data_IF_261636749883
#
_entry.id   IF_261636749883
#
_cell.length_a   1.000
_cell.length_b   1.000
_cell.length_c   1.000
_cell.angle_alpha   90.00
_cell.angle_beta   90.00
_cell.angle_gamma   90.00
#
_symmetry.space_group_name_H-M   'P 1'
#
loop_
_entity.id
_entity.type
_entity.pdbx_description
1 polymer ?
#
# COMPACT_ATOMS: atom_id res chain seq x y z
N UNK A 1 33.29 -17.05 5.87
CA UNK A 1 32.99 -16.25 4.65
C UNK A 1 31.89 -16.35 4.92
N UNK A 2 30.84 -16.79 4.96
CA UNK A 2 29.89 -16.13 5.52
C UNK A 2 29.50 -14.73 5.77
N UNK A 3 30.26 -14.33 6.42
CA UNK A 3 30.08 -12.89 7.61
C UNK A 3 30.62 -11.84 6.16
N UNK A 4 31.04 -12.05 5.52
CA UNK A 4 31.79 -10.97 4.38
C UNK A 4 31.04 -11.15 3.11
N UNK A 5 30.17 -12.04 3.22
CA UNK A 5 28.81 -11.99 1.59
C UNK A 5 27.52 -11.42 2.02
N UNK A 6 27.34 -11.31 3.61
CA UNK A 6 26.31 -10.22 4.20
C UNK A 6 26.30 -8.90 3.94
N UNK A 7 27.67 -8.22 4.40
CA UNK A 7 28.46 -6.97 4.46
C UNK A 7 28.35 -6.49 2.88
N UNK A 8 28.73 -7.54 1.72
CA UNK A 8 28.83 -6.94 0.72
C UNK A 8 27.37 -6.68 0.07
N UNK A 9 26.38 -7.60 0.17
CA UNK A 9 25.01 -7.01 -0.37
C UNK A 9 24.56 -5.45 0.28
N UNK A 10 25.18 -5.36 1.99
CA UNK A 10 24.74 -4.03 2.15
C UNK A 10 25.28 -2.69 1.85
N UNK A 11 26.49 -3.16 1.50
CA UNK A 11 27.29 -2.02 1.12
C UNK A 11 26.57 -1.56 -0.24
N UNK A 12 26.66 -2.58 -1.39
CA UNK A 12 25.89 -2.13 -2.49
C UNK A 12 23.91 -1.31 -2.50
N UNK A 13 23.42 -1.93 -2.04
CA UNK A 13 21.84 -1.36 -1.41
C UNK A 13 22.18 -0.02 -1.16
N UNK A 14 23.43 0.31 0.08
CA UNK A 14 23.54 2.04 0.45
C UNK A 14 24.63 2.67 -0.45
N UNK A 15 25.23 2.03 -1.75
CA UNK A 15 26.15 3.41 -1.89
C UNK A 15 25.51 3.50 -3.52
N UNK A 16 24.12 3.09 -4.00
CA UNK A 16 23.06 3.45 -5.24
C UNK A 16 22.50 4.41 -4.49
N UNK A 17 22.43 5.25 -3.34
CA UNK A 17 21.46 6.05 -2.75
C UNK A 17 21.91 7.00 -2.54
N UNK A 18 23.69 7.49 -2.40
CA UNK A 18 24.20 8.84 -2.23
C UNK A 18 24.20 9.88 -3.36
N UNK A 19 23.84 9.56 -4.43
CA UNK A 19 23.72 10.49 -5.59
C UNK A 19 22.10 11.22 -5.60
N UNK A 20 21.43 11.00 -4.97
CA UNK A 20 19.99 12.17 -5.20
C UNK A 20 20.13 13.02 -4.43
N UNK A 21 19.67 14.54 -5.30
CA UNK A 21 19.74 15.75 -4.35
C UNK A 21 18.91 15.40 -3.72
N UNK A 22 18.98 16.73 -2.52
CA UNK A 22 18.39 16.17 -0.85
C UNK A 22 16.27 15.88 -2.32
N UNK A 23 15.91 15.63 -1.18
CA UNK A 23 14.15 15.50 -1.31
C UNK A 23 13.79 17.19 -1.19
N UNK A 24 13.25 17.56 -2.15
CA UNK A 24 12.92 19.26 -2.22
C UNK A 24 11.48 19.25 -1.04
N UNK A 25 11.30 19.66 0.16
CA UNK A 25 10.32 20.15 1.12
C UNK A 25 9.72 20.41 0.40
N UNK A 26 8.07 20.35 0.16
CA UNK A 26 7.06 20.90 -0.72
C UNK A 26 6.66 21.36 0.57
N UNK A 27 6.80 22.92 0.69
CA UNK A 27 6.33 23.74 2.02
C UNK A 27 4.72 24.40 1.06
N UNK A 28 3.90 24.01 1.60
CA UNK A 28 2.25 24.50 0.99
C UNK A 28 1.89 26.19 1.03
N UNK A 29 2.18 26.10 -0.71
CA UNK A 29 2.55 27.57 -1.20
C UNK A 29 1.06 28.13 -1.52
N UNK A 30 0.32 28.90 -1.57
CA UNK A 30 -0.99 29.04 -1.71
C UNK A 30 -0.50 29.51 -3.04
N UNK A 31 -1.88 28.65 -4.47
CA UNK A 31 -1.30 28.54 -5.46
C UNK A 31 -2.09 29.51 -6.29
N UNK A 32 -1.54 30.08 -7.32
CA UNK A 32 -1.70 30.74 -8.38
C UNK A 32 -2.98 30.59 -9.34
N UNK A 33 -3.69 31.29 -10.15
CA UNK A 33 -4.40 30.73 -10.37
C UNK A 33 -4.30 29.68 -11.59
N UNK A 34 -5.37 28.24 -11.80
CA UNK A 34 -4.89 27.20 -12.63
C UNK A 34 -4.58 27.88 -14.02
N UNK A 35 -3.43 27.19 -14.51
CA UNK A 35 -3.67 27.65 -16.11
C UNK A 35 -4.51 26.83 -17.25
N UNK A 36 -5.22 27.23 -18.26
CA UNK A 36 -5.80 26.62 -19.05
C UNK A 36 -5.04 25.24 -19.90
N UNK A 37 -5.44 24.07 -19.17
CA UNK A 37 -4.92 22.88 -19.54
C UNK A 37 -5.16 22.97 -21.01
N UNK A 38 -4.13 22.95 -21.86
CA UNK A 38 -4.08 22.33 -22.66
C UNK A 38 -3.55 20.61 -22.44
N UNK A 39 -4.87 19.90 -23.13
CA UNK A 39 -4.47 18.63 -23.02
C UNK A 39 -2.66 18.08 -23.96
N UNK A 40 -1.73 17.21 -23.35
CA UNK A 40 -0.99 17.11 -24.13
C UNK A 40 -1.10 15.75 -25.81
N UNK A 41 -0.28 16.09 -26.40
CA UNK A 41 -0.79 14.92 -27.67
C UNK A 41 -0.88 13.44 -27.23
N UNK A 42 -1.91 12.86 -27.42
CA UNK A 42 -2.40 11.18 -27.31
C UNK A 42 -1.05 10.28 -27.43
N UNK A 43 -0.60 9.19 -26.65
CA UNK A 43 0.53 8.85 -26.49
C UNK A 43 0.35 7.99 -28.19
N UNK A 44 -1.01 7.16 -28.57
CA UNK A 44 -0.74 7.20 -29.62
C UNK A 44 -0.08 7.46 -31.09
N UNK A 45 -0.40 8.92 -30.74
CA UNK A 45 0.08 9.91 -32.07
C UNK A 45 1.67 10.00 -32.03
N UNK A 46 1.83 9.52 -30.24
CA UNK A 46 3.78 10.45 -30.29
C UNK A 46 4.65 9.24 -31.21
N UNK A 47 5.32 9.34 -31.59
CA UNK A 47 6.49 8.16 -31.69
C UNK A 47 6.55 7.07 -31.16
N UNK A 48 7.41 5.69 -31.22
CA UNK A 48 7.81 4.94 -30.54
C UNK A 48 9.49 4.87 -29.74
N UNK A 49 9.02 4.73 -28.43
CA UNK A 49 10.39 5.20 -28.01
C UNK A 49 10.83 4.19 -26.96
N UNK A 50 12.18 4.40 -26.35
CA UNK A 50 12.88 3.46 -25.48
C UNK A 50 13.90 2.81 -26.74
N UNK A 51 15.01 2.14 -26.00
CA UNK A 51 15.95 1.62 -26.80
C UNK A 51 16.11 0.76 -27.79
N UNK A 52 14.77 0.30 -28.16
CA UNK A 52 14.54 -0.18 -29.22
C UNK A 52 13.74 0.09 -30.45
N UNK A 53 13.46 1.42 -30.22
CA UNK A 53 12.20 2.11 -31.15
C UNK A 53 12.98 2.26 -33.28
N UNK A 54 14.40 2.21 -32.42
CA UNK A 54 14.36 2.33 -34.39
C UNK A 54 14.63 1.04 -34.83
N UNK A 55 14.78 -0.05 -34.36
CA UNK A 55 14.38 -1.04 -34.59
C UNK A 55 12.42 -1.82 -35.67
N UNK A 56 12.44 -1.16 -36.28
CA UNK A 56 11.24 -0.59 -36.93
C UNK A 56 11.24 -2.41 -37.39
N UNK A 57 11.66 -3.45 -37.48
CA UNK A 57 10.98 -5.04 -38.00
C UNK A 57 10.51 -5.12 -36.29
N UNK A 58 11.10 -5.40 -35.24
CA UNK A 58 11.29 -5.81 -33.91
C UNK A 58 9.79 -5.23 -33.58
N UNK A 59 9.83 -3.14 -34.23
CA UNK A 59 8.09 -3.20 -33.50
C UNK A 59 7.20 -3.40 -34.45
N UNK A 60 7.29 -3.61 -35.41
CA UNK A 60 6.08 -4.25 -36.50
C UNK A 60 5.83 -5.41 -36.19
N UNK A 61 6.73 -6.41 -35.78
CA UNK A 61 6.62 -8.14 -35.43
C UNK A 61 5.82 -7.73 -34.17
N UNK A 62 5.93 -7.19 -33.33
CA UNK A 62 5.32 -6.88 -31.75
C UNK A 62 4.08 -6.36 -31.80
N UNK A 63 3.57 -5.52 -32.82
CA UNK A 63 2.43 -4.85 -33.42
C UNK A 63 1.60 -6.11 -33.69
N UNK A 64 2.33 -7.05 -34.42
CA UNK A 64 1.14 -8.07 -35.00
C UNK A 64 1.26 -9.63 -34.34
N UNK A 65 1.50 -9.70 -32.99
CA UNK A 65 1.84 -10.50 -32.24
C UNK A 65 0.15 -10.90 -31.85
N UNK A 66 -0.22 -12.73 -31.50
CA UNK A 66 -1.51 -13.31 -31.71
C UNK A 66 -1.91 -12.48 -30.08
N UNK A 67 -0.91 -12.77 -29.23
CA UNK A 67 -0.75 -12.29 -27.64
C UNK A 67 -1.99 -10.58 -27.83
N UNK A 68 -1.68 -10.09 -28.56
CA UNK A 68 -2.35 -8.63 -28.79
C UNK A 68 -3.60 -8.62 -29.26
N UNK A 69 -4.00 -9.83 -29.75
CA UNK A 69 -5.07 -9.79 -30.90
C UNK A 69 -6.80 -9.29 -30.09
N UNK A 70 -6.36 -9.29 -28.86
CA UNK A 70 -7.65 -8.82 -27.95
C UNK A 70 -7.75 -7.11 -28.04
N UNK A 71 -6.52 -6.59 -28.62
CA UNK A 71 -6.19 -4.94 -28.80
C UNK A 71 -7.21 -4.67 -30.36
N UNK A 72 -7.88 -3.47 -30.45
CA UNK A 72 -8.07 -3.06 -31.67
C UNK A 72 -7.15 -3.27 -32.57
N UNK A 73 -7.90 -2.96 -33.93
CA UNK A 73 -7.05 -3.55 -35.20
C UNK A 73 -6.15 -2.43 -35.36
N UNK A 74 -6.34 -1.10 -35.10
CA UNK A 74 -5.38 -0.32 -35.28
C UNK A 74 -4.44 0.02 -34.07
N UNK A 75 -3.20 -0.48 -34.49
CA UNK A 75 -2.03 -0.93 -33.34
C UNK A 75 -1.16 0.12 -33.19
N UNK A 76 -0.42 0.87 -31.97
CA UNK A 76 0.97 1.15 -32.21
C UNK A 76 1.75 0.71 -30.93
N UNK A 77 2.77 0.75 -30.91
CA UNK A 77 3.97 0.56 -30.33
C UNK A 77 4.38 1.80 -29.45
N UNK A 78 3.85 2.13 -28.58
CA UNK A 78 4.41 3.68 -27.52
C UNK A 78 5.48 2.78 -26.83
N UNK A 79 6.02 2.29 -26.76
CA UNK A 79 7.75 1.67 -25.92
C UNK A 79 7.70 0.74 -26.95
N UNK A 80 9.15 0.23 -26.57
CA UNK A 80 10.48 -0.56 -27.16
C UNK A 80 11.73 -0.73 -26.29
N UNK A 81 11.57 -1.72 -25.50
CA UNK A 81 12.86 -1.03 -24.60
C UNK A 81 13.28 -2.64 -24.50
N UNK A 82 14.59 -2.54 -23.97
CA UNK A 82 15.40 -3.61 -23.11
C UNK A 82 15.62 -2.79 -21.80
N UNK A 83 15.36 -4.06 -20.59
CA UNK A 83 15.99 -3.40 -19.29
C UNK A 83 16.98 -4.68 -18.42
N UNK A 84 16.89 -4.56 -17.50
CA UNK A 84 17.74 -5.98 -17.00
C UNK A 84 17.07 -7.04 -16.91
N UNK A 85 17.60 -8.24 -17.37
CA UNK A 85 17.05 -9.26 -17.28
C UNK A 85 16.01 -9.04 -18.77
N UNK A 86 15.32 -8.76 -19.07
CA UNK A 86 13.62 -8.67 -19.72
C UNK A 86 13.59 -7.49 -20.86
N UNK A 87 13.00 -8.04 -21.90
CA UNK A 87 12.54 -6.76 -23.24
C UNK A 87 11.11 -7.21 -22.70
N UNK A 88 10.85 -5.72 -22.70
CA UNK A 88 9.46 -4.28 -22.84
C UNK A 88 8.73 -3.87 -23.95
N UNK A 89 7.30 -4.26 -23.78
CA UNK A 89 6.74 -3.52 -25.11
C UNK A 89 5.24 -3.05 -24.54
N UNK A 90 4.86 -1.73 -24.88
CA UNK A 90 3.81 -0.91 -24.40
C UNK A 90 3.06 -1.05 -26.16
N UNK A 91 2.11 -1.83 -26.10
CA UNK A 91 0.89 -1.42 -27.01
C UNK A 91 -0.27 -0.81 -26.71
N UNK A 92 -0.62 0.11 -27.53
CA UNK A 92 -2.05 0.60 -27.78
C UNK A 92 -2.48 0.36 -28.60
N UNK A 93 -3.91 -0.22 -28.87
CA UNK A 93 -5.06 -0.23 -29.75
C UNK A 93 -5.83 0.99 -29.48
N UNK A 94 -6.46 1.55 -30.28
CA UNK A 94 -7.41 2.33 -30.67
C UNK A 94 -8.73 2.02 -31.58
N UNK A 95 -9.91 2.20 -31.55
CA UNK A 95 -10.93 2.53 -32.00
C UNK A 95 -11.67 3.83 -31.31
N UNK A 96 -12.74 3.91 -32.66
CA UNK A 96 -13.44 5.35 -32.18
C UNK A 96 -13.92 5.71 -30.99
N UNK A 97 -14.35 5.05 -30.01
CA UNK A 97 -14.73 5.48 -28.45
C UNK A 97 -13.37 4.92 -27.63
N UNK A 98 -12.13 4.34 -27.85
CA UNK A 98 -11.54 3.66 -26.70
C UNK A 98 -10.63 3.36 -27.10
N UNK A 99 -9.37 3.74 -25.77
CA UNK A 99 -7.94 2.77 -26.24
C UNK A 99 -7.55 2.12 -25.24
N UNK A 100 -7.26 0.97 -25.50
CA UNK A 100 -6.85 -0.10 -24.68
C UNK A 100 -5.37 -0.45 -25.10
N UNK A 101 -4.56 -1.01 -24.23
CA UNK A 101 -3.49 -1.09 -23.64
C UNK A 101 -3.04 -2.57 -23.57
N UNK A 102 -1.91 -2.75 -23.82
CA UNK A 102 -1.20 -4.08 -23.48
C UNK A 102 0.22 -4.13 -23.27
N UNK A 103 0.44 -4.28 -21.92
CA UNK A 103 1.72 -4.99 -21.48
C UNK A 103 2.61 -6.17 -22.03
N UNK A 104 3.66 -6.06 -22.81
CA UNK A 104 4.22 -7.45 -23.27
C UNK A 104 5.80 -7.54 -22.22
N UNK A 105 6.18 -8.45 -21.83
CA UNK A 105 7.43 -9.11 -21.51
C UNK A 105 7.96 -10.19 -22.05
N UNK A 106 9.42 -10.05 -22.39
CA UNK A 106 9.90 -11.18 -22.45
C UNK A 106 11.14 -11.74 -22.02
N UNK A 107 12.46 -12.55 -22.14
CA UNK A 107 13.76 -12.72 -21.84
C UNK A 107 14.30 -11.75 -22.47
N UNK A 108 15.62 -10.87 -22.15
CA UNK A 108 16.53 -10.00 -22.90
C UNK A 108 16.82 -10.83 -23.47
N UNK A 109 16.75 -10.19 -25.11
CA UNK A 109 17.13 -10.27 -26.12
C UNK A 109 15.38 -11.04 -27.02
N UNK A 110 14.47 -10.91 -26.65
CA UNK A 110 13.32 -11.55 -27.14
C UNK A 110 13.30 -11.48 -28.30
N UNK A 111 13.06 -11.90 -29.71
CA UNK A 111 12.01 -11.76 -30.68
C UNK A 111 10.87 -11.46 -30.28
N UNK A 112 10.15 -10.55 -31.27
CA UNK A 112 8.89 -10.44 -30.75
C UNK A 112 7.83 -11.76 -30.69
N UNK A 113 7.68 -12.89 -31.19
CA UNK A 113 6.86 -13.92 -31.14
C UNK A 113 7.34 -14.90 -29.54
N UNK A 114 8.84 -14.14 -28.72
CA UNK A 114 8.33 -14.58 -27.49
C UNK A 114 8.31 -13.49 -26.45
N UNK A 115 7.57 -12.51 -26.92
CA UNK A 115 7.29 -11.65 -26.57
C UNK A 115 5.44 -12.36 -25.81
N UNK A 116 4.89 -11.63 -24.16
CA UNK A 116 3.97 -12.38 -23.59
C UNK A 116 3.33 -11.33 -22.57
N UNK A 117 2.09 -11.63 -22.83
CA UNK A 117 1.48 -10.30 -21.88
C UNK A 117 2.00 -10.31 -20.55
N UNK A 118 2.08 -9.29 -19.99
CA UNK A 118 2.64 -9.09 -18.91
C UNK A 118 1.48 -9.30 -17.81
N UNK A 119 -0.29 -8.93 -18.47
CA UNK A 119 -0.91 -8.94 -17.57
C UNK A 119 -2.35 -9.00 -18.93
N UNK A 120 -3.36 -9.10 -18.53
CA UNK A 120 -4.70 -8.86 -19.18
C UNK A 120 -4.84 -7.51 -20.41
N UNK A 121 -4.94 -7.28 -21.33
CA UNK A 121 -5.17 -5.79 -21.93
C UNK A 121 -6.40 -4.71 -21.35
N UNK A 122 -6.33 -3.71 -21.00
CA UNK A 122 -7.21 -2.86 -19.85
C UNK A 122 -6.86 -1.32 -20.64
N UNK A 123 -8.17 -1.12 -20.55
CA UNK A 123 -9.01 0.32 -20.77
C UNK A 123 -7.56 1.63 -19.90
N UNK A 124 -7.43 2.65 -20.97
CA UNK A 124 -6.33 3.54 -20.79
C UNK A 124 -7.14 5.49 -21.05
N UNK A 125 -6.82 6.25 -20.58
CA UNK A 125 -6.95 7.48 -21.06
C UNK A 125 -5.83 7.67 -22.46
N UNK A 126 -5.95 7.95 -23.67
CA UNK A 126 -5.26 8.60 -24.53
C UNK A 126 -3.79 9.49 -24.13
N UNK A 127 -3.79 10.12 -22.66
CA UNK A 127 -2.82 10.67 -21.94
C UNK A 127 -2.39 10.47 -20.65
N UNK A 128 -3.28 10.03 -19.76
CA UNK A 128 -2.55 9.54 -18.70
C UNK A 128 -1.14 9.04 -18.67
N UNK A 129 -0.33 9.01 -18.11
CA UNK A 129 0.76 8.44 -17.58
C UNK A 129 0.36 6.94 -17.22
N UNK A 130 0.85 5.93 -18.09
CA UNK A 130 0.87 4.26 -17.48
C UNK A 130 1.98 3.70 -17.13
N UNK A 131 1.80 3.37 -16.04
CA UNK A 131 3.09 2.54 -15.49
C UNK A 131 3.15 0.81 -15.07
N UNK A 132 4.04 -0.15 -15.39
CA UNK A 132 3.53 -1.70 -15.22
C UNK A 132 5.20 -1.69 -14.17
N UNK A 133 4.33 -2.52 -13.27
CA UNK A 133 5.41 -3.59 -12.01
C UNK A 133 5.71 -4.78 -12.34
N UNK A 134 6.49 -4.57 -12.71
CA UNK A 134 7.14 -6.68 -13.38
C UNK A 134 8.55 -6.84 -12.01
N UNK A 135 8.08 -8.51 -11.86
CA UNK A 135 9.08 -9.01 -10.95
C UNK A 135 9.78 -9.74 -12.17
N UNK A 136 10.77 -9.77 -12.75
CA UNK A 136 11.47 -10.57 -13.71
C UNK A 136 12.01 -12.26 -13.46
N UNK A 137 12.54 -13.00 -13.73
CA UNK A 137 11.92 -14.61 -13.82
C UNK A 137 13.35 -14.42 -12.72
N UNK A 138 13.10 -15.48 -12.38
CA UNK A 138 13.52 -16.30 -10.79
C UNK A 138 15.06 -15.92 -10.06
N UNK A 139 15.82 -15.33 -10.93
CA UNK A 139 16.92 -15.18 -10.74
C UNK A 139 17.66 -13.58 -10.02
N UNK A 140 16.40 -12.93 -10.68
CA UNK A 140 15.85 -11.55 -10.02
C UNK A 140 15.49 -11.71 -8.78
N UNK A 141 15.99 -10.40 -7.71
CA UNK A 141 15.17 -10.50 -6.36
C UNK A 141 14.82 -9.47 -6.44
N UNK A 142 14.84 -8.22 -7.37
CA UNK A 142 14.25 -7.21 -7.54
C UNK A 142 12.48 -7.24 -7.89
N UNK A 143 12.26 -5.99 -8.25
CA UNK A 143 11.36 -5.19 -8.97
C UNK A 143 11.60 -4.67 -9.85
N UNK A 144 10.80 -4.40 -11.30
CA UNK A 144 11.03 -3.38 -12.12
C UNK A 144 10.06 -2.25 -12.48
N UNK A 145 9.98 -1.36 -12.32
CA UNK A 145 9.26 -0.52 -12.49
C UNK A 145 9.20 0.29 -14.36
N UNK A 146 8.73 0.04 -14.84
CA UNK A 146 8.06 0.90 -16.17
C UNK A 146 7.31 1.76 -15.91
N UNK A 147 7.51 3.25 -16.79
CA UNK A 147 6.41 4.51 -16.73
C UNK A 147 6.71 5.04 -17.85
N UNK A 148 5.36 5.14 -18.60
CA UNK A 148 5.35 5.71 -19.76
C UNK A 148 4.44 7.06 -19.31
N UNK A 149 5.46 8.43 -19.48
CA UNK A 149 4.53 9.53 -19.44
C UNK A 149 4.92 10.10 -20.62
N UNK A 150 4.67 11.65 -21.19
CA UNK A 150 5.30 12.88 -21.84
C UNK A 150 6.44 12.87 -21.69
N UNK A 151 6.90 13.02 -23.30
CA UNK A 151 8.27 13.86 -23.56
C UNK A 151 8.51 15.13 -22.41
N UNK A 152 9.36 15.31 -22.11
CA UNK A 152 9.45 16.13 -20.88
C UNK A 152 9.01 16.22 -18.95
N UNK A 153 7.91 14.96 -18.80
CA UNK A 153 7.76 14.43 -17.88
C UNK A 153 8.70 14.24 -16.83
N UNK A 154 8.73 14.85 -15.01
CA UNK A 154 9.17 13.97 -14.31
C UNK A 154 8.75 13.08 -13.85
N UNK A 155 9.36 11.91 -13.22
CA UNK A 155 8.55 10.80 -12.77
C UNK A 155 9.20 10.72 -11.09
N UNK A 156 8.38 10.32 -10.60
CA UNK A 156 8.63 10.26 -9.09
C UNK A 156 8.35 9.13 -8.22
N UNK A 157 8.65 8.14 -7.51
CA UNK A 157 7.92 7.09 -7.11
C UNK A 157 7.86 6.78 -5.58
N UNK A 158 6.55 6.95 -5.28
CA UNK A 158 6.05 7.18 -3.81
C UNK A 158 5.67 5.07 -3.82
N UNK A 159 6.16 4.48 -3.02
CA UNK A 159 5.95 2.98 -2.44
C UNK A 159 4.98 3.17 -1.06
N UNK A 160 5.00 4.23 -0.46
CA UNK A 160 4.04 4.10 0.98
C UNK A 160 4.60 5.11 1.70
N UNK A 161 4.35 5.28 2.98
CA UNK A 161 5.12 6.09 3.85
C UNK A 161 5.94 5.50 4.87
N UNK A 162 6.66 6.28 4.91
CA UNK A 162 8.10 6.16 6.54
C UNK A 162 7.64 6.71 7.76
N UNK A 163 8.24 6.08 8.61
CA UNK A 163 7.93 6.64 9.97
C UNK A 163 9.13 6.47 10.41
N UNK A 164 9.38 7.74 11.06
CA UNK A 164 10.48 7.72 12.23
C UNK A 164 10.48 7.02 13.21
N UNK A 165 11.69 6.91 13.96
CA UNK A 165 11.86 6.18 15.16
C UNK A 165 10.87 7.13 16.40
N UNK A 166 10.61 8.19 16.02
CA UNK A 166 10.06 9.13 16.38
C UNK A 166 8.26 8.87 16.83
N UNK A 167 7.71 8.36 15.56
CA UNK A 167 6.44 7.80 15.14
C UNK A 167 5.91 8.99 14.45
N UNK A 168 6.67 10.16 13.56
CA UNK A 168 6.72 10.94 12.55
C UNK A 168 6.05 10.38 10.98
N UNK A 169 5.54 10.52 10.04
CA UNK A 169 5.02 10.15 9.47
C UNK A 169 5.58 11.06 8.20
N UNK A 170 6.40 10.31 7.16
CA UNK A 170 6.86 11.11 6.16
C UNK A 170 6.21 10.06 4.94
N UNK A 171 6.02 11.16 3.76
CA UNK A 171 6.49 10.56 1.79
C UNK A 171 7.56 10.79 1.70
N UNK A 172 8.39 9.29 1.35
CA UNK A 172 9.52 9.58 0.58
C UNK A 172 9.15 9.35 -0.77
N UNK A 173 9.33 10.39 -1.90
CA UNK A 173 9.23 10.09 -3.13
C UNK A 173 10.30 10.12 -4.04
N UNK A 174 10.76 8.79 -4.27
CA UNK A 174 12.12 8.75 -4.80
C UNK A 174 11.89 9.23 -6.33
N UNK A 175 12.54 10.04 -6.74
CA UNK A 175 12.91 10.63 -8.11
C UNK A 175 13.63 9.54 -9.17
N UNK A 176 12.77 9.21 -10.18
CA UNK A 176 13.30 7.73 -11.08
C UNK A 176 14.22 8.71 -12.29
N UNK A 177 14.92 8.06 -12.65
CA UNK A 177 16.05 8.20 -13.92
C UNK A 177 14.76 7.97 -15.01
N UNK A 178 14.32 9.54 -16.10
CA UNK A 178 13.67 9.33 -16.74
C UNK A 178 14.64 10.51 -18.45
N UNK A 179 14.55 9.21 -19.52
CA UNK A 179 14.45 9.22 -20.84
C UNK A 179 13.34 9.48 -22.02
N UNK A 180 13.41 11.10 -22.63
CA UNK A 180 12.11 11.06 -23.42
C UNK A 180 10.83 10.66 -22.51
N UNK A 181 10.27 11.13 -21.06
CA UNK A 181 9.30 10.68 -20.74
C UNK A 181 9.26 9.05 -20.18
N UNK A 182 9.90 8.90 -20.64
CA UNK A 182 10.19 7.15 -20.06
C UNK A 182 10.94 6.82 -19.26
N UNK A 183 10.55 6.06 -17.85
CA UNK A 183 11.40 5.48 -16.75
C UNK A 183 11.29 3.92 -16.97
N UNK A 184 12.67 3.59 -16.66
CA UNK A 184 12.47 2.01 -16.77
C UNK A 184 13.29 1.87 -15.65
N UNK A 185 13.15 1.76 -14.36
CA UNK A 185 13.90 1.23 -12.79
C UNK A 185 13.89 0.53 -12.47
N UNK A 186 15.24 -0.36 -11.50
CA UNK A 186 15.24 -1.54 -10.62
C UNK A 186 14.39 -0.96 -9.61
N UNK A 187 13.37 -1.46 -8.87
CA UNK A 187 12.36 -1.42 -7.50
C UNK A 187 12.54 -2.33 -6.81
N UNK A 188 11.87 -2.61 -5.38
CA UNK A 188 11.79 -3.66 -4.67
C UNK A 188 10.33 -4.50 -5.61
N UNK A 189 10.22 -6.21 -5.22
CA UNK A 189 8.78 -6.40 -5.48
C UNK A 189 7.56 -5.57 -4.80
N UNK A 190 6.83 -5.61 -5.65
CA UNK A 190 5.20 -4.62 -4.94
C UNK A 190 5.16 -5.34 -3.68
N UNK A 191 4.51 -4.38 -2.64
CA UNK A 191 4.77 -4.98 -1.59
C UNK A 191 2.63 -5.58 -1.12
N UNK A 192 2.47 -4.98 -1.76
CA UNK A 192 0.83 -5.22 -1.76
C UNK A 192 0.22 -4.66 -3.19
N UNK A 193 -0.86 -5.36 -3.92
CA UNK A 193 -1.70 -4.86 -4.52
C UNK A 193 -1.97 -3.36 -4.88
N UNK A 194 -2.28 -2.47 -4.23
CA UNK A 194 -2.07 -1.40 -3.66
C UNK A 194 -1.83 -0.64 -2.71
N UNK A 195 -1.66 0.61 -2.69
CA UNK A 195 -1.07 1.62 -1.97
C UNK A 195 0.13 2.28 -2.90
N UNK A 196 0.52 1.94 -3.84
CA UNK A 196 1.89 2.55 -4.44
C UNK A 196 1.31 3.13 -5.24
N UNK A 197 1.70 4.13 -5.39
CA UNK A 197 2.08 5.14 -6.24
C UNK A 197 2.74 5.99 -7.21
N UNK A 198 2.97 6.37 -8.62
CA UNK A 198 3.94 6.67 -9.45
C UNK A 198 3.26 8.20 -9.47
N UNK A 199 4.03 9.13 -9.06
CA UNK A 199 4.00 10.82 -9.46
C UNK A 199 4.56 11.26 -10.60
N UNK A 200 3.87 11.59 -11.29
CA UNK A 200 4.32 12.17 -12.88
C UNK A 200 4.07 13.84 -12.68
N UNK A 201 5.30 14.67 -12.71
CA UNK A 201 4.90 16.33 -13.15
C UNK A 201 5.62 16.33 -14.21
N UNK A 202 4.03 17.00 -14.93
CA UNK A 202 3.62 17.43 -16.24
C UNK A 202 4.41 19.00 -15.70
N UNK A 203 5.13 19.26 -16.63
CA UNK A 203 5.66 20.88 -16.41
C UNK A 203 4.58 22.06 -17.01
N UNK A 204 3.53 21.67 -17.89
CA UNK A 204 1.96 22.27 -18.43
C UNK A 204 0.80 21.97 -17.84
N UNK A 205 0.72 20.90 -16.93
CA UNK A 205 -0.93 20.38 -16.83
C UNK A 205 -1.03 20.55 -14.89
N UNK A 206 0.30 20.44 -14.15
CA UNK A 206 0.11 19.56 -13.22
C UNK A 206 0.46 18.12 -12.77
N UNK A 207 0.99 17.76 -11.20
CA UNK A 207 0.80 16.13 -10.93
C UNK A 207 0.07 15.68 -11.62
N UNK A 208 0.29 14.32 -12.30
CA UNK A 208 -0.60 13.02 -11.93
C UNK A 208 -0.06 12.37 -11.28
N UNK A 209 -1.26 11.53 -10.99
CA UNK A 209 -1.17 10.15 -9.96
C UNK A 209 -1.48 8.62 -10.52
N UNK A 210 -1.06 7.96 -10.75
CA UNK A 210 -1.35 6.67 -11.22
C UNK A 210 -0.45 5.64 -10.37
N UNK A 211 -1.51 4.60 -10.52
CA UNK A 211 -1.14 3.05 -9.84
C UNK A 211 -0.43 2.57 -11.01
N UNK A 212 0.90 1.95 -10.52
CA UNK A 212 1.14 0.82 -11.30
C UNK A 212 0.01 -0.17 -11.52
N UNK A 213 0.20 -0.98 -12.89
CA UNK A 213 -0.70 -1.91 -13.03
C UNK A 213 0.47 -2.81 -12.73
N UNK A 214 0.33 -3.89 -12.49
CA UNK A 214 0.68 -5.47 -11.89
C UNK A 214 0.99 -6.25 -12.87
N UNK A 215 2.24 -6.62 -13.35
CA UNK A 215 1.93 -8.00 -14.12
C UNK A 215 2.00 -9.09 -13.06
N UNK A 216 1.05 -10.41 -13.86
CA UNK A 216 0.80 -11.56 -12.92
C UNK A 216 1.24 -12.03 -12.51
N UNK A 217 2.95 -11.93 -12.58
CA UNK A 217 3.99 -12.09 -11.01
C UNK A 217 3.78 -11.43 -10.38
N UNK A 218 4.30 -10.15 -10.55
CA UNK A 218 4.00 -8.98 -9.28
C UNK A 218 2.62 -9.31 -8.52
N UNK A 219 1.67 -9.64 -9.33
CA UNK A 219 1.06 -9.48 -8.69
C UNK A 219 0.20 -10.57 -7.59
N UNK A 220 1.25 -12.00 -8.09
CA UNK A 220 1.22 -13.21 -7.22
C UNK A 220 2.11 -12.83 -6.37
N UNK A 221 3.10 -12.36 -6.08
CA UNK A 221 3.85 -11.71 -5.08
C UNK A 221 3.27 -10.71 -4.07
N UNK A 222 2.00 -9.66 -4.56
CA UNK A 222 1.81 -9.09 -4.16
C UNK A 222 0.52 -9.20 -3.39
N UNK A 223 -0.03 -10.93 -3.71
CA UNK A 223 -1.41 -11.02 -3.21
C UNK A 223 -0.73 -12.31 -2.11
N UNK A 224 0.97 -12.40 -2.17
CA UNK A 224 0.63 -14.34 -1.23
C UNK A 224 0.50 -13.67 0.31
N UNK A 225 -0.34 -14.59 0.43
CA UNK A 225 -0.46 -14.53 2.07
C UNK A 225 0.57 -13.88 2.79
N UNK A 226 0.18 -13.19 4.09
CA UNK A 226 0.66 -12.04 5.00
C UNK A 226 0.45 -13.31 6.11
N UNK A 227 1.33 -13.55 6.91
CA UNK A 227 1.71 -14.47 8.11
C UNK A 227 1.80 -13.48 9.47
N UNK A 228 0.38 -13.23 10.02
CA UNK A 228 0.81 -12.62 11.26
C UNK A 228 1.35 -13.67 12.53
N UNK A 229 1.72 -13.43 13.74
CA UNK A 229 2.65 -13.39 14.18
C UNK A 229 0.89 -13.64 15.28
N UNK A 230 0.02 -14.90 15.85
CA UNK A 230 -0.60 -14.73 16.56
C UNK A 230 -0.12 -15.42 18.56
N UNK A 231 0.19 -14.63 18.92
CA UNK A 231 1.06 -14.98 20.34
C UNK A 231 -0.23 -15.25 21.49
N UNK A 232 -1.78 -14.47 20.60
CA UNK A 232 -3.05 -14.82 21.60
C UNK A 232 -3.78 -15.55 21.03
N UNK A 233 -3.51 -16.98 19.93
CA UNK A 233 -4.48 -17.84 19.23
C UNK A 233 -5.52 -17.22 19.44
N UNK A 234 -5.77 -15.83 18.35
CA UNK A 234 -6.78 -15.09 18.67
C UNK A 234 -7.06 -16.18 16.68
N UNK A 235 -6.30 -16.25 16.16
CA UNK A 235 -6.58 -16.46 14.88
C UNK A 235 -7.50 -17.35 14.18
N UNK A 236 -8.17 -18.40 15.10
CA UNK A 236 -9.27 -19.20 15.13
C UNK A 236 -10.74 -18.68 15.27
N UNK A 237 -10.78 -17.03 15.13
CA UNK A 237 -11.69 -16.27 15.85
C UNK A 237 -12.10 -15.68 14.68
N UNK A 238 -11.17 -15.37 13.56
CA UNK A 238 -11.11 -14.22 13.07
C UNK A 238 -11.16 -15.30 11.26
N UNK A 239 -12.00 -14.35 10.21
CA UNK A 239 -12.08 -14.71 9.19
C UNK A 239 -10.76 -14.33 8.02
N UNK A 240 -10.37 -15.48 7.61
CA UNK A 240 -8.94 -15.72 6.81
C UNK A 240 -9.00 -14.67 6.14
N UNK A 241 -10.09 -14.22 5.38
CA UNK A 241 -9.86 -13.61 4.10
C UNK A 241 -9.92 -11.86 4.49
N UNK A 242 -10.78 -11.41 5.45
CA UNK A 242 -10.47 -10.81 6.11
C UNK A 242 -9.52 -10.25 6.60
N UNK A 243 -8.91 -11.07 7.22
CA UNK A 243 -7.43 -10.63 8.43
C UNK A 243 -5.75 -10.41 7.01
N UNK A 244 -6.20 -11.19 6.09
CA UNK A 244 -5.60 -11.16 4.60
C UNK A 244 -5.29 -9.62 4.00
N UNK A 245 -6.91 -9.22 4.17
CA UNK A 245 -7.28 -8.09 3.28
C UNK A 245 -6.72 -6.60 4.23
N UNK A 246 -6.48 -6.62 5.65
CA UNK A 246 -6.16 -6.03 6.26
C UNK A 246 -4.90 -6.08 6.37
N UNK A 247 -4.14 -6.82 6.45
CA UNK A 247 -2.73 -7.18 6.55
C UNK A 247 -2.51 -6.68 5.27
N UNK A 248 -2.73 -6.69 4.20
CA UNK A 248 -2.27 -6.00 3.11
C UNK A 248 -2.28 -4.81 2.68
N UNK A 249 -3.45 -3.94 3.42
CA UNK A 249 -3.47 -3.21 3.70
C UNK A 249 -2.64 -2.31 4.46
N UNK A 250 -2.57 -2.53 5.31
CA UNK A 250 -1.02 -2.53 6.14
C UNK A 250 0.26 -2.19 5.46
N UNK A 251 0.42 -3.36 4.94
CA UNK A 251 1.36 -3.70 4.04
C UNK A 251 1.62 -2.35 3.12
N UNK A 252 0.57 -2.58 2.13
CA UNK A 252 0.59 -1.21 1.18
C UNK A 252 0.97 -0.04 1.68
N UNK A 253 0.28 0.20 3.19
CA UNK A 253 0.25 1.91 3.53
C UNK A 253 1.89 2.60 3.73
N UNK A 254 2.90 1.12 4.04
CA UNK A 254 4.10 1.64 4.70
C UNK A 254 4.95 1.45 3.13
N UNK A 255 4.86 0.80 2.10
CA UNK A 255 5.93 0.28 0.75
C UNK A 255 6.61 -1.06 1.71
N UNK A 256 6.42 -1.39 2.81
CA UNK A 256 7.32 -2.53 3.38
C UNK A 256 6.63 -4.12 3.57
N UNK A 257 7.40 -4.60 2.20
CA UNK A 257 6.93 -6.06 2.19
C UNK A 257 6.90 -6.72 3.56
N UNK A 258 6.16 -7.67 4.20
CA UNK A 258 5.18 -8.43 5.14
C UNK A 258 6.77 -9.08 6.17
N UNK A 259 7.67 -9.57 5.46
CA UNK A 259 8.84 -10.28 5.91
C UNK A 259 9.10 -8.79 6.78
N UNK A 260 9.59 -8.08 6.34
CA UNK A 260 10.03 -6.87 7.12
C UNK A 260 9.09 -6.05 8.11
N UNK A 261 8.02 -5.87 8.00
CA UNK A 261 7.70 -5.02 9.66
C UNK A 261 6.36 -6.64 10.74
N UNK A 262 6.51 -7.62 10.19
CA UNK A 262 6.15 -8.82 10.96
C UNK A 262 4.80 -8.43 11.72
N UNK A 263 3.90 -8.47 11.31
CA UNK A 263 2.51 -8.25 12.22
C UNK A 263 2.10 -8.79 12.67
N UNK A 264 1.39 -8.72 13.54
CA UNK A 264 0.80 -9.43 14.85
C UNK A 264 -0.86 -8.90 15.17
N UNK A 265 -1.54 -10.28 14.99
CA UNK A 265 -2.48 -10.01 15.58
C UNK A 265 -3.07 -10.01 16.85
N UNK A 266 -3.60 -8.77 17.47
CA UNK A 266 -3.81 -7.90 18.91
C UNK A 266 -5.02 -8.48 19.51
N UNK A 267 -5.94 -8.43 18.55
CA UNK A 267 -7.32 -8.56 19.19
C UNK A 267 -8.26 -8.55 18.39
N UNK A 268 -9.31 -9.48 18.64
CA UNK A 268 -10.55 -9.71 17.78
C UNK A 268 -11.20 -9.73 18.68
N UNK A 269 -12.82 -9.23 18.23
CA UNK A 269 -14.29 -9.86 18.98
C UNK A 269 -15.50 -9.14 18.28
N UNK A 270 -16.40 -9.54 19.01
CA UNK A 270 -17.97 -8.81 18.51
C UNK A 270 -18.19 -7.15 19.08
N UNK A 271 -18.64 -6.60 17.76
CA UNK A 271 -19.10 -5.28 18.14
C UNK A 271 -20.48 -4.60 17.86
N UNK A 272 -21.25 -3.70 18.67
CA UNK A 272 -22.36 -4.11 19.09
C UNK A 272 -23.06 -5.17 19.02
N UNK A 273 -24.59 -5.29 18.79
CA UNK A 273 -25.99 -6.23 18.68
C UNK A 273 -25.86 -6.70 17.58
N UNK A 274 -25.11 -6.11 16.54
CA UNK A 274 -25.13 -6.82 15.21
C UNK A 274 -24.56 -7.66 14.38
N UNK A 275 -23.75 -8.63 15.56
CA UNK A 275 -22.49 -9.40 14.47
C UNK A 275 -21.60 -8.99 14.04
N UNK A 276 -21.03 -7.63 14.14
CA UNK A 276 -19.89 -6.70 12.94
C UNK A 276 -19.09 -7.07 14.47
N UNK A 277 -17.62 -7.52 13.78
CA UNK A 277 -16.45 -8.30 13.84
C UNK A 277 -15.55 -7.21 13.69
N UNK A 278 -14.99 -7.31 14.85
CA UNK A 278 -13.27 -6.49 15.31
C UNK A 278 -12.29 -7.14 14.52
N UNK A 279 -11.15 -6.93 14.12
CA UNK A 279 -9.86 -7.23 13.93
C UNK A 279 -8.68 -5.91 13.95
N UNK A 280 -7.82 -6.22 15.23
CA UNK A 280 -7.02 -5.49 15.53
C UNK A 280 -5.58 -5.86 15.10
N UNK A 281 -5.03 -5.44 13.76
CA UNK A 281 -3.49 -5.59 14.13
C UNK A 281 -2.91 -5.17 14.19
N UNK A 282 -1.29 -5.00 14.35
CA UNK A 282 -0.20 -3.81 14.19
C UNK A 282 1.07 -4.57 14.04
N UNK A 283 1.98 -3.94 14.11
CA UNK A 283 3.54 -3.96 13.59
C UNK A 283 4.69 -3.21 14.17
N UNK A 284 5.59 -3.62 14.30
CA UNK A 284 7.07 -3.48 14.67
C UNK A 284 7.52 -2.63 13.11
N UNK A 285 7.95 -1.57 13.06
CA UNK A 285 8.41 -1.26 11.72
C UNK A 285 10.44 -1.23 12.25
N UNK A 286 11.08 -1.54 10.98
CA UNK A 286 12.26 -1.36 10.71
C UNK A 286 12.62 -0.14 11.59
N UNK A 287 12.10 0.79 11.85
CA UNK A 287 12.92 2.36 12.72
C UNK A 287 12.39 1.98 14.09
N UNK A 288 11.92 0.89 14.95
CA UNK A 288 10.95 0.25 15.81
C UNK A 288 9.87 1.10 16.08
N UNK A 289 9.58 1.54 15.30
CA UNK A 289 7.91 2.74 15.88
C UNK A 289 6.99 1.36 15.69
N UNK A 290 5.94 1.43 16.11
CA UNK A 290 4.60 0.77 16.10
C UNK A 290 3.45 1.14 15.29
N UNK A 291 2.56 0.62 14.62
CA UNK A 291 1.66 1.19 14.12
C UNK A 291 0.75 0.14 14.43
N UNK A 292 -0.71 0.46 14.40
CA UNK A 292 -1.63 -0.32 14.60
C UNK A 292 -3.30 -0.25 13.72
N UNK A 293 -3.84 -1.10 13.11
CA UNK A 293 -4.82 -1.12 12.00
C UNK A 293 -6.17 -2.07 12.57
N UNK A 294 -7.44 -1.26 12.67
CA UNK A 294 -8.76 -1.80 13.20
C UNK A 294 -9.40 -2.04 11.91
N UNK A 295 -9.84 -3.14 11.97
CA UNK A 295 -10.69 -3.45 10.51
C UNK A 295 -11.78 -4.10 11.44
N UNK A 296 -12.94 -3.57 10.66
CA UNK A 296 -14.90 -3.84 11.15
C UNK A 296 -15.09 -3.93 10.29
N UNK A 297 -15.36 -5.33 10.02
CA UNK A 297 -16.86 -6.05 8.72
C UNK A 297 -17.93 -6.51 9.40
N UNK A 298 -18.74 -5.46 8.79
CA UNK A 298 -20.27 -5.90 9.10
C UNK A 298 -20.68 -7.44 8.43
N UNK A 299 -21.82 -7.41 9.37
CA UNK A 299 -22.48 -9.17 9.16
C UNK A 299 -23.74 -9.25 8.38
N UNK A 300 -23.64 -7.64 7.65
CA UNK A 300 -25.15 -7.68 6.83
C UNK A 300 -25.58 -8.37 5.55
N UNK A 301 -26.53 -8.43 5.12
CA UNK A 301 -26.94 -9.09 3.60
C UNK A 301 -25.95 -8.07 2.54
N UNK A 302 -25.00 -8.65 2.06
CA UNK A 302 -24.01 -7.79 1.18
C UNK A 302 -22.66 -8.66 1.22
N UNK A 303 -21.66 -7.97 0.02
CA UNK A 303 -19.85 -7.89 0.12
C UNK A 303 -19.78 -7.09 1.46
N UNK A 304 -19.45 -8.09 2.33
CA UNK A 304 -19.17 -7.12 3.97
C UNK A 304 -17.70 -6.10 3.70
N UNK A 305 -17.98 -4.92 3.22
CA UNK A 305 -16.88 -4.12 3.62
C UNK A 305 -16.46 -4.13 4.29
N UNK A 306 -14.92 -4.45 4.20
CA UNK A 306 -14.24 -4.51 6.05
C UNK A 306 -14.14 -2.97 5.91
N UNK A 307 -14.44 -2.19 6.83
CA UNK A 307 -14.17 -0.69 7.04
C UNK A 307 -12.95 -0.46 7.99
N UNK A 308 -11.52 0.26 7.16
CA UNK A 308 -10.69 0.17 8.14
C UNK A 308 -9.96 1.50 8.29
N UNK A 309 -9.40 1.46 9.59
CA UNK A 309 -9.27 2.63 10.42
C UNK A 309 -7.70 1.95 11.01
N UNK A 310 -6.63 3.50 10.46
CA UNK A 310 -5.21 3.08 11.02
C UNK A 310 -5.13 4.37 12.60
N UNK A 311 -4.17 3.82 13.21
CA UNK A 311 -3.73 4.58 14.08
C UNK A 311 -2.72 5.17 13.96
N UNK A 312 -2.23 6.55 14.55
CA UNK A 312 -1.15 7.42 14.47
C UNK A 312 -0.21 6.26 14.91
N UNK A 313 1.14 5.90 14.27
CA UNK A 313 2.33 5.28 14.66
C UNK A 313 2.57 6.35 16.18
N UNK A 314 3.41 4.88 16.90
CA UNK A 314 3.98 5.49 17.97
C UNK A 314 5.42 5.04 18.45
N UNK A 315 6.09 6.05 18.87
CA UNK A 315 7.64 6.26 19.14
C UNK A 315 7.92 4.67 19.37
N UNK A 316 9.22 4.12 18.69
CA UNK A 316 10.40 3.11 19.52
C UNK A 316 10.49 3.43 20.93
N UNK A 317 10.49 2.06 21.52
CA UNK A 317 10.70 2.14 22.86
C UNK A 317 10.36 1.10 23.90
N UNK A 318 8.90 0.92 23.23
CA UNK A 318 8.11 0.02 24.00
C UNK A 318 7.39 -0.76 22.90
N UNK A 319 7.80 -1.92 23.21
CA UNK A 319 7.21 -3.40 22.34
C UNK A 319 5.90 -3.19 22.36
N UNK A 320 5.24 -3.82 21.17
CA UNK A 320 4.08 -4.39 20.74
C UNK A 320 2.75 -4.50 21.79
N UNK A 321 3.55 -5.85 21.93
CA UNK A 321 2.70 -6.61 22.91
C UNK A 321 2.39 -5.95 24.25
N UNK A 322 3.55 -4.91 24.65
CA UNK A 322 3.62 -4.36 26.50
C UNK A 322 2.99 -2.75 26.47
N UNK A 323 2.48 -2.85 25.38
CA UNK A 323 2.08 -0.98 24.80
C UNK A 323 0.02 -1.50 25.22
N UNK A 324 -0.14 -0.70 25.96
CA UNK A 324 -1.78 -0.30 25.79
C UNK A 324 -2.26 0.67 24.35
N UNK A 325 -2.92 0.02 23.80
CA UNK A 325 -3.72 0.28 22.31
C UNK A 325 -5.20 0.45 22.08
N UNK A 326 -5.55 1.41 22.08
CA UNK A 326 -6.96 0.92 21.95
C UNK A 326 -8.09 2.01 21.23
N UNK A 327 -8.16 1.40 20.10
CA UNK A 327 -9.45 2.12 18.76
C UNK A 327 -10.60 1.91 19.15
N UNK A 328 -11.09 3.37 19.08
CA UNK A 328 -12.44 3.74 19.04
C UNK A 328 -13.04 2.64 17.66
N UNK A 329 -14.06 2.21 18.06
CA UNK A 329 -14.76 1.33 17.03
C UNK A 329 -16.18 1.51 16.49
N UNK A 330 -16.61 2.66 17.30
CA UNK A 330 -18.23 2.80 16.99
C UNK A 330 -18.47 3.67 15.62
N UNK A 331 -17.33 4.18 14.71
CA UNK A 331 -17.78 5.01 13.74
C UNK A 331 -18.05 3.79 12.70
N UNK A 332 -17.44 2.74 12.72
CA UNK A 332 -18.10 1.28 11.97
C UNK A 332 -19.19 0.96 11.88
N UNK A 333 -19.94 0.72 13.04
CA UNK A 333 -21.53 -0.34 13.34
C UNK A 333 -22.11 -0.08 12.10
N UNK A 334 -22.44 -1.02 11.62
CA UNK A 334 -23.17 -1.28 10.21
C UNK A 334 -24.50 -0.77 9.84
N UNK A 335 -25.19 -0.05 11.05
CA UNK A 335 -26.13 0.76 10.59
C UNK A 335 -26.06 2.19 10.21
N UNK A 336 -25.86 3.26 9.17
CA UNK A 336 -26.15 3.76 8.45
C UNK A 336 -27.75 4.35 7.95
N UNK A 337 -28.52 5.08 8.51
CA UNK A 337 -27.95 6.34 9.36
C UNK A 337 -28.31 6.18 10.46
N UNK A 338 -26.77 6.52 11.19
CA UNK A 338 -27.22 6.80 12.77
C UNK A 338 -28.32 7.66 13.23
N UNK A 339 -29.10 7.03 14.05
CA UNK A 339 -30.25 7.76 14.67
C UNK A 339 -29.89 9.07 14.61
N UNK A 340 -30.54 10.06 14.09
CA UNK A 340 -30.46 11.63 15.31
C UNK A 340 -30.64 11.75 16.20
N UNK A 341 -29.24 11.19 16.90
CA UNK A 341 -29.36 11.15 18.92
C UNK A 341 -28.30 10.39 19.22
N UNK A 342 -27.22 11.10 19.83
CA UNK A 342 -25.98 10.89 20.92
C UNK A 342 -25.47 9.25 20.35
N UNK A 343 -25.05 9.48 19.39
CA UNK A 343 -23.90 8.46 18.56
C UNK A 343 -24.68 7.13 19.30
N UNK A 344 -23.82 6.02 18.55
CA UNK A 344 -23.92 4.65 18.77
C UNK A 344 -22.91 4.50 20.42
N UNK A 345 -23.03 3.73 21.26
CA UNK A 345 -22.46 3.25 22.15
C UNK A 345 -20.71 3.27 21.91
N UNK A 346 -19.85 4.20 22.09
CA UNK A 346 -18.45 4.08 22.00
C UNK A 346 -18.40 2.62 22.03
N UNK A 347 -17.75 1.81 20.84
CA UNK A 347 -16.97 0.46 21.41
C UNK A 347 -15.31 0.85 20.72
N UNK A 348 -14.58 -0.15 22.43
CA UNK A 348 -13.27 -0.17 21.80
C UNK A 348 -12.46 -1.43 21.67
N UNK A 349 -11.71 -1.42 20.68
CA UNK A 349 -10.97 -2.46 20.28
C UNK A 349 -9.50 -2.48 21.48
N UNK A 350 -9.72 -3.11 22.41
CA UNK A 350 -8.13 -2.86 23.04
C UNK A 350 -7.44 -4.67 23.12
N UNK A 351 -5.55 -3.74 22.85
CA UNK A 351 -4.52 -4.36 23.40
C UNK A 351 -3.53 -3.86 24.16
N UNK A 352 -3.50 -4.33 25.73
CA UNK A 352 -2.57 -4.14 26.22
C UNK A 352 -1.46 -5.57 26.63
N UNK A 353 -0.69 -5.10 27.97
CA UNK A 353 -0.08 -6.54 28.34
C UNK A 353 -0.47 -7.88 28.29
N UNK A 354 0.01 -9.02 28.45
CA UNK A 354 -0.51 -10.56 28.27
C UNK A 354 -0.90 -10.78 29.07
N UNK A 355 -0.19 -10.02 30.37
CA UNK A 355 -1.69 -10.70 32.19
C UNK A 355 -2.36 -9.60 32.07
N UNK A 356 -2.70 -8.64 31.65
CA UNK A 356 -3.81 -8.30 31.65
C UNK A 356 -5.28 -8.43 31.64
N UNK A 357 -6.10 -8.33 32.24
CA UNK A 357 -7.46 -9.50 32.55
C UNK A 357 -8.65 -8.12 32.25
N UNK A 358 -8.60 -6.93 33.08
CA UNK A 358 -9.05 -5.84 32.71
C UNK A 358 -9.26 -4.64 31.96
N UNK A 359 -9.74 -3.79 31.35
CA UNK A 359 -9.53 -2.50 31.15
C UNK A 359 -10.69 -1.68 31.42
N UNK A 360 -10.36 -0.58 32.26
CA UNK A 360 -10.76 0.15 32.70
C UNK A 360 -11.16 1.53 31.89
N UNK A 361 -12.14 1.77 31.24
CA UNK A 361 -12.62 3.30 30.37
C UNK A 361 -12.61 4.26 31.20
N UNK A 362 -11.39 5.21 30.63
CA UNK A 362 -11.64 6.91 31.62
C UNK A 362 -12.11 7.91 31.35
N UNK A 363 -12.75 8.64 31.75
CA UNK A 363 -12.78 9.85 31.81
C UNK A 363 -11.82 11.11 32.03
N UNK A 364 -11.82 12.36 31.63
CA UNK A 364 -10.78 13.52 31.31
C UNK A 364 -10.10 13.55 33.03
N UNK A 365 -10.79 13.43 33.78
CA UNK A 365 -10.27 13.76 35.38
C UNK A 365 -9.44 12.27 35.93
N UNK A 366 -9.55 11.01 34.86
CA UNK A 366 -9.28 9.92 35.26
C UNK A 366 -9.88 8.82 36.16
N UNK A 367 -11.33 9.12 36.44
CA UNK A 367 -12.24 8.77 36.91
C UNK A 367 -12.92 7.34 35.66
N UNK A 368 -12.48 5.89 36.52
CA UNK A 368 -13.34 4.54 35.81
C UNK A 368 -15.33 5.05 35.46
N UNK A 369 -15.01 5.12 34.44
CA UNK A 369 -16.49 5.32 33.52
C UNK A 369 -17.66 4.07 33.50
N UNK A 370 -16.45 2.98 33.66
CA UNK A 370 -16.38 1.44 33.58
C UNK A 370 -15.92 0.50 32.79
N UNK A 371 -15.78 -1.16 32.83
CA UNK A 371 -15.02 -1.82 32.68
C UNK A 371 -15.40 -2.97 31.81
N UNK A 372 -14.46 -3.30 30.97
CA UNK A 372 -14.53 -4.83 30.51
C UNK A 372 -13.66 -5.65 30.55
N UNK A 373 -13.89 -7.49 30.21
CA UNK A 373 -12.57 -8.28 30.36
C UNK A 373 -11.90 -8.63 29.31
N UNK A 374 -10.27 -8.51 29.75
CA UNK A 374 -9.20 -9.03 28.46
C UNK A 374 -8.65 -10.43 28.59
N UNK A 375 -8.80 -10.92 27.52
CA UNK A 375 -8.37 -12.15 27.78
C UNK A 375 -7.11 -12.23 27.00
N UNK A 376 -5.65 -12.47 27.42
CA UNK A 376 -4.20 -12.33 27.13
C UNK A 376 -4.27 -11.01 27.28
N UNK A 377 -4.89 -9.81 27.81
CA UNK A 377 -4.68 -8.84 27.42
C UNK A 377 -5.21 -8.12 25.80
N UNK A 378 -6.05 -8.92 25.33
CA UNK A 378 -6.85 -8.10 24.05
C UNK A 378 -8.68 -8.20 24.59
N UNK A 379 -8.88 -7.31 24.25
CA UNK A 379 -10.17 -7.54 24.20
C UNK A 379 -11.11 -6.40 23.71
N UNK A 380 -12.52 -6.92 23.24
CA UNK A 380 -13.41 -5.86 23.09
C UNK A 380 -14.47 -5.36 23.40
N UNK A 381 -15.27 -4.08 23.87
CA UNK A 381 -16.37 -3.38 24.95
C UNK A 381 -16.58 -1.78 24.79
N UNK A 382 -17.92 -2.12 24.89
CA UNK A 382 -18.87 -0.95 24.87
C UNK A 382 -18.02 -0.37 26.01
N UNK A 383 -18.03 1.45 25.70
CA UNK A 383 -17.58 2.06 27.09
C UNK A 383 -18.81 3.35 26.93
N UNK A 384 -18.96 4.12 28.16
CA UNK A 384 -19.75 5.13 28.00
C UNK A 384 -19.10 6.59 27.26
N UNK A 385 -19.78 7.32 26.64
CA UNK A 385 -19.37 8.37 26.60
C UNK A 385 -18.80 9.12 26.99
N UNK A 386 -17.84 10.54 26.73
CA UNK A 386 -16.68 11.23 27.46
C UNK A 386 -15.18 10.19 28.36
N UNK A 387 -15.03 8.64 27.27
CA UNK A 387 -13.96 8.11 27.78
C UNK A 387 -13.13 8.77 26.76
N UNK A 388 -11.87 8.35 26.82
CA UNK A 388 -10.65 9.10 26.78
C UNK A 388 -9.51 8.93 26.80
N UNK A 389 -9.37 7.72 27.76
CA UNK A 389 -8.30 6.85 27.65
C UNK A 389 -8.66 5.36 28.34
N UNK A 390 -7.84 4.21 28.54
CA UNK A 390 -7.67 3.61 29.13
C UNK A 390 -7.04 3.06 30.37
N UNK A 391 -7.12 1.98 31.24
CA UNK A 391 -6.32 1.38 32.20
C UNK A 391 -6.10 0.00 32.00
N UNK A 392 -4.95 -0.48 32.20
CA UNK A 392 -5.45 -2.28 31.88
C UNK A 392 -4.48 -2.75 32.70
N UNK A 393 -5.23 -3.75 34.02
CA UNK A 393 -5.70 -4.54 35.33
C UNK A 393 -4.89 -5.88 35.08
N UNK A 394 -4.18 -6.38 36.08
CA UNK A 394 -3.81 -7.81 35.92
C UNK A 394 -5.01 -8.37 36.61
N UNK A 395 -4.82 -9.84 37.42
CA UNK A 395 -6.31 -10.43 38.23
C UNK A 395 -6.27 -9.86 39.59
N UNK A 396 -4.98 -9.32 39.71
CA UNK A 396 -4.98 -8.96 41.17
C UNK A 396 -5.71 -7.30 41.27
N UNK A 397 -5.56 -6.49 40.72
CA UNK A 397 -5.63 -5.43 39.91
C UNK A 397 -4.76 -4.50 40.07
N UNK A 398 -3.54 -5.32 40.12
CA UNK A 398 -1.99 -4.10 39.62
C UNK A 398 -2.40 -3.52 38.47
N UNK A 399 -2.03 -2.23 38.15
CA UNK A 399 -1.52 -1.04 36.86
C UNK A 399 -0.46 -1.91 35.78
N UNK A 400 -1.33 -2.48 35.05
CA UNK A 400 0.16 -3.15 33.83
C UNK A 400 0.49 -1.67 32.74
N UNK A 401 -0.32 -0.28 33.00
CA UNK A 401 0.08 0.68 32.04
C UNK A 401 -1.67 1.15 31.61
N UNK A 402 -1.60 2.34 30.98
CA UNK A 402 -2.18 2.82 30.68
C UNK A 402 -2.39 3.54 29.15
N UNK A 403 -3.18 4.13 28.41
CA UNK A 403 -3.10 4.94 26.91
C UNK A 403 -4.08 5.76 26.72
N UNK A 404 -3.97 6.57 25.89
CA UNK A 404 -5.21 7.62 25.64
C UNK A 404 -5.83 6.95 24.11
N UNK A 405 -6.92 7.17 23.93
CA UNK A 405 -7.88 6.69 22.83
C UNK A 405 -7.07 7.38 21.58
N UNK A 406 -6.50 5.84 20.82
CA UNK A 406 -6.01 6.07 19.49
C UNK A 406 -6.89 7.21 18.99
N UNK A 407 -6.03 8.22 18.33
CA UNK A 407 -6.28 9.41 17.61
C UNK A 407 -6.32 8.62 15.60
N UNK A 408 -8.00 8.67 15.18
CA UNK A 408 -8.36 8.68 14.20
C UNK A 408 -7.67 9.95 13.10
N UNK A 409 -7.08 9.25 12.05
CA UNK A 409 -6.98 10.33 10.81
C UNK A 409 -8.05 10.56 10.09
N UNK A 410 -8.39 12.05 10.51
CA UNK A 410 -9.62 12.88 9.73
C UNK A 410 -10.00 12.46 8.17
#
# INVERSE_FOLDING_TARGET
MLAAAVALVLVFVAVRLTSSPAPVQEHDRTDPSPPVRTHPVEFFDIATRGTLADDAAWVSGVASIPAVSGLPAERHVTLATDAPEERIAFVLGRDSDQTVAAWLVGPSGAPPEQMTLATAPFAVSGWDPVALWDVPPAQWTGGLLVVVGHPGDQISFLLGRAVTAGGEVERVANRLPVTDGISVAPVGPPPAPSGTLVLVDADSIGGWRTSPVLSDRARAIAEAPVQPADPRQLRGSVDEGRLQSLLRDMVAAYGIPASMISPVLLATGPIGDGGDQAVLVGATLPTGATVAWLGVAGSGQGDPLIRVVRTVPAASGTALLDRVIAVPAGWAVSRLPLPPGNGPPGWLVVSGPRNGTTAEALAANGNTLGSFPLIAGAGVGAVAPGTVGIRVLDASGVDLGDGPLAELPG
#
